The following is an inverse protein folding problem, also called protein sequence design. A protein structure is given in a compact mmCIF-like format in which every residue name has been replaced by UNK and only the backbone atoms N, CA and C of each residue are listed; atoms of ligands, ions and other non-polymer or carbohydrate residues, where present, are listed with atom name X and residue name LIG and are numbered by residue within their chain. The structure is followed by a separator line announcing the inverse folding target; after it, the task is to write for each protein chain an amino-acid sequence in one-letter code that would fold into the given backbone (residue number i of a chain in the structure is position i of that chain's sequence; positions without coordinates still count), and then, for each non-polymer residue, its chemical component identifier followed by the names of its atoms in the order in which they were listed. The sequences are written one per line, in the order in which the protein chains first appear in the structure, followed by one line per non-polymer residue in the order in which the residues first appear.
data_IF_359256512870
#
_entry.id   IF_359256512870
#
_cell.length_a   1.000
_cell.length_b   1.000
_cell.length_c   1.000
_cell.angle_alpha   90.00
_cell.angle_beta   90.00
_cell.angle_gamma   90.00
#
_symmetry.space_group_name_H-M   'P 1'
#
loop_
_entity.id
_entity.type
_entity.pdbx_description
1 polymer ?
#
# COMPACT_ATOMS: atom_id res chain seq x y z
N UNK A 1 -1.24 -9.23 5.82
CA UNK A 1 -2.85 -9.55 5.81
C UNK A 1 -2.97 -8.65 7.17
N UNK A 2 -4.00 -7.83 7.21
CA UNK A 2 -5.37 -7.74 8.67
C UNK A 2 -6.61 -8.43 8.25
N UNK A 3 -6.96 -8.71 9.99
CA UNK A 3 -8.27 -9.55 9.79
C UNK A 3 -9.33 -9.09 10.95
N UNK A 4 -9.93 -9.45 10.36
CA UNK A 4 -11.21 -9.65 12.13
C UNK A 4 -12.01 -10.69 11.68
N UNK A 5 -12.22 -11.59 13.06
CA UNK A 5 -12.88 -12.75 13.30
C UNK A 5 -13.70 -12.56 14.17
N UNK A 6 -14.69 -13.80 14.76
CA UNK A 6 -15.58 -13.97 16.09
C UNK A 6 -16.66 -14.47 15.77
N UNK A 7 -16.97 -15.31 16.70
CA UNK A 7 -17.98 -16.28 16.90
C UNK A 7 -19.56 -15.89 16.00
N UNK A 8 -19.65 -15.02 15.52
CA UNK A 8 -20.67 -14.47 14.97
C UNK A 8 -20.53 -13.61 14.00
N UNK A 9 -19.57 -13.45 13.23
CA UNK A 9 -18.82 -12.77 12.42
C UNK A 9 -18.34 -13.40 10.94
N UNK A 10 -18.56 -13.49 9.78
CA UNK A 10 -18.01 -13.48 8.77
C UNK A 10 -16.44 -13.05 8.87
N UNK A 11 -15.46 -14.02 9.30
CA UNK A 11 -14.09 -13.37 9.09
C UNK A 11 -13.66 -12.42 7.88
N UNK A 12 -13.65 -11.19 8.21
CA UNK A 12 -13.38 -9.85 7.11
C UNK A 12 -11.32 -9.86 6.87
N UNK A 13 -11.06 -10.59 6.09
CA UNK A 13 -9.42 -9.87 5.78
C UNK A 13 -9.26 -9.07 4.53
N UNK A 14 -8.19 -8.25 4.86
CA UNK A 14 -7.90 -7.05 4.03
C UNK A 14 -6.10 -8.10 4.03
N UNK A 15 -5.95 -8.39 2.15
CA UNK A 15 -4.86 -9.18 1.85
C UNK A 15 -3.79 -8.07 1.97
N UNK A 16 -2.47 -8.11 2.39
CA UNK A 16 -1.90 -7.35 2.14
C UNK A 16 -1.27 -6.98 0.38
N UNK A 17 -0.26 -5.69 0.42
CA UNK A 17 -0.18 -5.15 -1.10
C UNK A 17 0.75 -6.52 -1.81
N UNK A 18 0.91 -6.19 -2.97
CA UNK A 18 1.73 -7.24 -3.92
C UNK A 18 3.14 -6.49 -3.72
N UNK A 19 3.88 -7.20 -3.47
CA UNK A 19 5.63 -6.77 -4.11
C UNK A 19 6.13 -6.11 -5.34
N UNK A 20 6.50 -4.85 -5.49
CA UNK A 20 7.17 -4.88 -6.47
C UNK A 20 8.43 -5.99 -7.05
N UNK A 21 8.29 -5.55 -8.59
CA UNK A 21 9.11 -6.18 -9.51
C UNK A 21 10.90 -5.69 -9.04
N UNK A 22 11.29 -6.72 -9.05
CA UNK A 22 13.11 -6.60 -8.70
C UNK A 22 13.61 -6.42 -10.40
N UNK A 23 15.01 -6.39 -10.67
CA UNK A 23 15.81 -6.36 -11.49
C UNK A 23 16.43 -7.77 -12.08
N UNK A 24 15.80 -8.72 -11.09
CA UNK A 24 16.31 -9.95 -11.82
C UNK A 24 14.90 -10.70 -12.49
N UNK A 25 15.79 -11.48 -13.98
CA UNK A 25 14.59 -11.50 -14.87
C UNK A 25 13.45 -12.39 -14.68
N UNK A 26 13.45 -13.34 -13.68
CA UNK A 26 12.77 -14.42 -12.86
C UNK A 26 12.09 -13.59 -11.87
N UNK A 27 12.07 -12.42 -11.99
CA UNK A 27 11.14 -11.80 -10.65
C UNK A 27 10.42 -10.10 -11.24
N UNK A 28 10.73 -10.04 -12.62
CA UNK A 28 10.73 -8.53 -12.94
C UNK A 28 9.06 -8.10 -12.83
N UNK A 29 8.03 -9.04 -12.44
CA UNK A 29 6.86 -8.89 -12.72
C UNK A 29 6.31 -7.98 -11.46
N UNK A 30 5.55 -7.12 -10.88
CA UNK A 30 5.06 -7.27 -10.00
C UNK A 30 3.94 -8.11 -9.59
N UNK A 31 3.64 -8.36 -7.83
CA UNK A 31 3.04 -9.34 -7.51
C UNK A 31 1.87 -8.74 -7.51
N UNK A 32 0.80 -10.36 -7.19
CA UNK A 32 -0.50 -9.91 -7.25
C UNK A 32 -1.03 -9.29 -5.53
N UNK A 33 -1.64 -9.10 -5.17
CA UNK A 33 -2.01 -8.31 -3.64
C UNK A 33 -3.42 -7.81 -3.35
N UNK A 34 -3.47 -7.56 -2.37
CA UNK A 34 -4.61 -6.23 -1.97
C UNK A 34 -4.15 -4.98 -2.97
N UNK A 35 -3.84 -4.57 -2.88
CA UNK A 35 -3.61 -3.59 -4.60
C UNK A 35 -2.31 -4.39 -4.63
N UNK A 36 -1.85 -4.36 -6.64
CA UNK A 36 -0.78 -5.29 -6.99
C UNK A 36 0.54 -4.24 -6.99
N UNK A 37 1.44 -4.90 -7.29
CA UNK A 37 2.94 -4.30 -7.00
C UNK A 37 3.11 -3.81 -8.47
N UNK A 38 4.13 -2.59 -8.77
CA UNK A 38 4.46 -1.98 -10.00
C UNK A 38 5.75 -3.04 -10.65
N UNK A 39 5.47 -3.19 -12.04
CA UNK A 39 6.75 -3.79 -12.51
C UNK A 39 8.33 -3.43 -12.18
N UNK A 40 9.21 -4.02 -12.70
CA UNK A 40 10.34 -3.30 -12.38
C UNK A 40 11.03 -3.15 -13.79
N UNK A 41 11.53 -2.29 -14.10
CA UNK A 41 12.63 -2.19 -14.81
C UNK A 41 12.81 -3.48 -15.85
N UNK A 42 12.62 -3.49 -16.50
CA UNK A 42 12.77 -4.69 -18.18
C UNK A 42 12.53 -4.75 -18.65
N UNK A 43 12.80 -5.44 -19.94
CA UNK A 43 11.69 -5.24 -20.98
C UNK A 43 10.42 -6.98 -20.78
N UNK A 44 9.25 -6.61 -20.91
CA UNK A 44 8.50 -7.10 -20.59
C UNK A 44 8.05 -7.49 -19.42
N UNK A 45 8.32 -6.79 -17.94
CA UNK A 45 7.73 -6.57 -16.56
C UNK A 45 6.29 -6.09 -16.79
N UNK A 46 5.16 -7.68 -16.05
CA UNK A 46 4.12 -6.93 -15.95
C UNK A 46 3.97 -6.52 -14.74
N UNK A 47 2.55 -5.57 -14.44
CA UNK A 47 2.53 -5.37 -12.90
C UNK A 47 1.36 -6.38 -12.31
N UNK A 48 1.80 -5.81 -11.03
CA UNK A 48 0.77 -6.93 -10.35
C UNK A 48 -0.55 -6.65 -10.45
N UNK A 49 -1.49 -7.84 -10.04
CA UNK A 49 -3.17 -7.49 -10.14
C UNK A 49 -3.29 -6.91 -8.89
N UNK A 50 -4.49 -5.96 -8.65
CA UNK A 50 -5.22 -6.21 -7.59
C UNK A 50 -6.29 -7.17 -7.30
N UNK A 51 -7.04 -7.49 -5.70
CA UNK A 51 -7.88 -7.91 -4.94
C UNK A 51 -8.93 -6.72 -5.31
N UNK A 52 -10.09 -7.76 -6.33
CA UNK A 52 -11.52 -6.65 -6.31
C UNK A 52 -11.77 -7.04 -4.86
N UNK A 53 -12.53 -5.40 -5.22
CA UNK A 53 -13.09 -4.54 -3.71
C UNK A 53 -11.93 -4.33 -2.53
N UNK A 54 -10.49 -4.55 -3.17
CA UNK A 54 -9.34 -4.33 -2.16
C UNK A 54 -8.73 -3.30 -2.49
N UNK A 55 -8.33 -3.12 -3.88
CA UNK A 55 -7.21 -2.68 -4.52
C UNK A 55 -7.17 -2.42 -5.79
N UNK A 56 -6.37 -2.00 -6.35
CA UNK A 56 -6.40 -1.80 -7.99
C UNK A 56 -4.42 -2.47 -8.34
N UNK A 57 -4.54 -2.62 -9.66
CA UNK A 57 -3.22 -2.87 -10.00
C UNK A 57 -2.32 -2.09 -9.82
N UNK A 58 -1.17 -2.78 -9.93
CA UNK A 58 0.41 -1.77 -10.18
C UNK A 58 0.51 -1.20 -11.58
N UNK A 59 1.69 -0.41 -11.91
CA UNK A 59 1.81 0.53 -13.02
C UNK A 59 2.58 -0.54 -13.80
N UNK A 60 2.40 -0.89 -14.95
CA UNK A 60 3.54 -1.44 -16.07
C UNK A 60 4.44 -0.45 -16.27
N UNK A 61 5.33 -0.99 -17.35
CA UNK A 61 6.51 -0.37 -18.34
C UNK A 61 5.74 0.85 -19.53
N UNK A 62 6.20 1.78 -19.72
CA UNK A 62 5.98 2.23 -21.23
C UNK A 62 5.92 1.95 -22.21
N UNK A 63 7.47 1.09 -21.73
CA UNK A 63 8.74 0.37 -23.17
C UNK A 63 9.36 0.07 -22.83
N UNK A 64 10.21 -1.02 -23.54
CA UNK A 64 11.43 -1.44 -23.35
C UNK A 64 12.50 -0.95 -22.84
N UNK A 65 12.96 -0.95 -21.50
CA UNK A 65 14.09 -0.12 -20.89
C UNK A 65 13.14 0.60 -20.09
N UNK A 66 12.29 1.36 -19.85
CA UNK A 66 11.36 1.96 -19.01
C UNK A 66 11.83 1.93 -17.53
N UNK A 67 11.76 2.96 -16.76
CA UNK A 67 11.84 3.03 -15.28
C UNK A 67 10.45 2.14 -14.98
N UNK A 68 10.88 1.63 -13.11
CA UNK A 68 9.80 0.72 -12.71
C UNK A 68 8.01 1.65 -12.58
N UNK A 69 7.44 0.49 -13.18
CA UNK A 69 5.91 1.53 -12.80
C UNK A 69 5.87 1.51 -10.94
N UNK A 70 4.47 2.23 -11.11
CA UNK A 70 4.33 2.56 -9.75
C UNK A 70 3.18 1.50 -9.01
N UNK A 71 2.89 1.09 -7.68
CA UNK A 71 2.01 0.34 -6.85
C UNK A 71 1.02 0.85 -7.35
N UNK A 72 -0.15 -0.14 -7.35
CA UNK A 72 -1.59 0.29 -6.87
C UNK A 72 -1.92 0.51 -5.71
N UNK A 73 -2.76 1.64 -5.82
CA UNK A 73 -3.49 2.04 -4.20
C UNK A 73 -4.97 1.57 -3.74
N UNK A 74 -5.47 2.21 -3.06
CA UNK A 74 -6.72 1.27 -2.52
C UNK A 74 -7.85 1.96 -3.77
N UNK A 75 -7.74 3.12 -3.96
CA UNK A 75 -8.87 4.01 -4.14
C UNK A 75 -7.71 4.38 -6.06
N UNK A 76 -6.94 4.22 -6.55
CA UNK A 76 -6.15 3.91 -8.22
C UNK A 76 -5.13 3.22 -8.39
N UNK A 77 -5.20 2.68 -9.74
CA UNK A 77 -4.07 2.36 -10.31
C UNK A 77 -2.73 2.75 -10.30
N UNK A 78 -1.50 2.15 -10.13
CA UNK A 78 -0.81 2.38 -10.05
C UNK A 78 -0.17 3.26 -10.88
N UNK A 79 0.51 4.58 -11.84
CA UNK A 79 0.99 4.50 -13.04
C UNK A 79 2.25 4.21 -13.40
N UNK A 80 1.68 3.62 -15.08
CA UNK A 80 2.80 3.12 -16.34
C UNK A 80 4.45 4.13 -15.76
N UNK A 81 5.35 3.78 -15.94
CA UNK A 81 6.47 4.59 -16.45
C UNK A 81 6.63 5.24 -17.36
N UNK A 82 6.98 6.44 -18.09
CA UNK A 82 7.29 6.75 -18.79
C UNK A 82 7.86 6.15 -20.41
N UNK A 83 8.30 6.37 -21.28
CA UNK A 83 8.59 6.08 -22.20
C UNK A 83 9.81 6.31 -22.89
N UNK A 84 10.73 7.03 -22.10
CA UNK A 84 11.96 7.77 -21.98
C UNK A 84 13.11 7.01 -22.12
N UNK A 85 13.71 6.18 -23.06
CA UNK A 85 15.06 5.21 -22.55
C UNK A 85 16.27 5.93 -21.64
N UNK A 86 16.37 7.48 -21.97
CA UNK A 86 17.34 7.95 -21.63
C UNK A 86 16.61 9.65 -20.65
N UNK A 87 16.37 9.01 -19.52
CA UNK A 87 15.50 9.82 -18.70
C UNK A 87 13.72 9.75 -18.64
N UNK A 88 13.06 8.89 -19.07
CA UNK A 88 11.84 8.62 -18.65
C UNK A 88 11.45 8.46 -16.96
N UNK A 89 10.33 9.32 -16.24
CA UNK A 89 9.70 9.36 -15.18
C UNK A 89 9.35 8.18 -14.41
N UNK A 90 9.64 7.34 -13.57
CA UNK A 90 9.38 6.40 -13.01
C UNK A 90 7.62 6.17 -12.22
N UNK A 91 6.70 5.20 -12.58
CA UNK A 91 5.70 5.42 -12.34
C UNK A 91 5.05 5.93 -11.10
N UNK A 92 4.24 6.80 -11.36
CA UNK A 92 3.28 7.01 -9.28
C UNK A 92 2.69 5.64 -8.81
N UNK A 93 2.86 5.89 -7.38
CA UNK A 93 1.77 5.16 -6.77
C UNK A 93 0.26 5.64 -6.74
N UNK A 94 -0.53 4.33 -7.37
CA UNK A 94 -1.82 4.53 -7.21
C UNK A 94 -2.66 5.21 -6.05
N UNK A 95 -3.23 6.38 -5.18
CA UNK A 95 -4.02 6.98 -4.27
C UNK A 95 -4.51 5.59 -3.79
N UNK A 96 -4.62 6.02 -1.59
CA UNK A 96 -5.56 5.39 -1.19
C UNK A 96 -6.77 5.72 -0.88
N UNK A 97 -8.05 5.16 -0.27
CA UNK A 97 -8.80 5.86 0.30
C UNK A 97 -9.22 6.43 1.51
N UNK A 98 -9.73 7.71 1.38
CA UNK A 98 -10.39 8.24 2.19
C UNK A 98 -11.36 7.71 3.22
N UNK A 99 -11.30 7.58 4.68
CA UNK A 99 -12.29 7.52 5.19
C UNK A 99 -12.47 7.87 7.07
N UNK A 100 -13.56 8.32 6.89
CA UNK A 100 -14.20 8.59 8.42
C UNK A 100 -14.02 7.78 9.68
N UNK A 101 -13.71 6.47 9.25
CA UNK A 101 -14.28 5.72 10.25
C UNK A 101 -13.56 5.70 11.81
N UNK A 102 -12.29 6.82 11.73
CA UNK A 102 -11.65 6.63 12.87
C UNK A 102 -12.10 8.22 13.40
N UNK A 103 -12.93 8.69 13.07
CA UNK A 103 -13.68 9.93 13.74
C UNK A 103 -13.63 11.63 12.78
N UNK A 104 -11.81 10.96 11.85
CA UNK A 104 -11.69 12.35 11.38
C UNK A 104 -11.23 11.87 9.77
N UNK A 105 -11.20 12.11 8.58
CA UNK A 105 -11.25 11.62 7.00
C UNK A 105 -9.42 11.52 7.22
N UNK A 106 -9.06 10.05 7.01
CA UNK A 106 -7.91 9.64 7.18
C UNK A 106 -7.25 8.80 5.67
N UNK A 107 -7.01 9.13 5.21
CA UNK A 107 -6.48 8.46 3.61
C UNK A 107 -5.52 7.51 3.56
N UNK A 108 -6.09 6.12 3.46
CA UNK A 108 -5.06 5.02 4.02
C UNK A 108 -4.79 4.00 2.69
N UNK A 109 -3.57 3.12 2.30
CA UNK A 109 -3.30 1.78 1.89
C UNK A 109 -3.06 2.60 -0.12
N UNK A 110 -2.18 3.81 0.08
CA UNK A 110 -1.75 4.52 -1.15
C UNK A 110 -0.50 3.52 -1.41
N UNK A 111 -0.28 3.52 -2.51
CA UNK A 111 0.42 2.66 -3.51
C UNK A 111 1.91 3.43 -3.34
N UNK A 112 3.23 2.51 -3.30
CA UNK A 112 4.55 3.27 -3.50
C UNK A 112 4.49 4.05 -4.87
N UNK A 113 5.27 4.36 -4.97
CA UNK A 113 5.92 5.13 -6.49
C UNK A 113 7.57 4.34 -7.04
N UNK A 114 7.82 3.78 -8.25
CA UNK A 114 8.34 3.22 -8.60
C UNK A 114 9.86 3.75 -8.66
N UNK A 115 10.84 2.92 -8.80
CA UNK A 115 12.03 3.42 -9.00
C UNK A 115 12.37 4.15 -9.84
N UNK A 116 13.17 4.84 -10.19
CA UNK A 116 14.01 5.97 -11.38
C UNK A 116 15.59 4.96 -11.71
N UNK A 117 15.87 4.92 -12.95
CA UNK A 117 17.09 4.96 -13.44
C UNK A 117 17.83 5.86 -13.94
N UNK A 118 17.62 6.63 -14.93
CA UNK A 118 18.36 8.65 -15.06
C UNK A 118 17.22 9.08 -14.83
N UNK A 119 16.14 9.17 -15.41
CA UNK A 119 14.98 10.18 -14.76
C UNK A 119 13.96 10.32 -13.33
N UNK A 120 13.03 11.01 -12.77
CA UNK A 120 12.58 11.23 -11.80
C UNK A 120 12.18 9.80 -11.01
N UNK A 121 12.10 9.90 -10.01
CA UNK A 121 11.37 8.40 -9.39
C UNK A 121 10.27 8.72 -9.56
N UNK A 122 9.21 7.35 -9.21
CA UNK A 122 7.75 7.70 -9.12
C UNK A 122 7.46 8.48 -7.83
N UNK A 123 6.79 9.15 -7.51
CA UNK A 123 5.65 9.76 -5.75
C UNK A 123 5.26 8.80 -5.70
N UNK A 124 4.95 8.76 -4.67
CA UNK A 124 3.80 7.68 -3.74
C UNK A 124 2.23 8.38 -3.78
N UNK A 125 1.57 7.69 -3.73
CA UNK A 125 0.01 8.06 -3.85
C UNK A 125 -0.24 7.87 -2.33
N UNK A 126 -1.38 9.17 -2.17
CA UNK A 126 -1.87 9.51 -1.07
C UNK A 126 -2.21 8.56 -0.11
N UNK A 127 -2.06 8.47 1.39
CA UNK A 127 -2.34 7.34 1.86
C UNK A 127 -1.29 6.34 2.86
N UNK A 128 -0.06 7.06 2.89
CA UNK A 128 1.10 6.32 3.62
C UNK A 128 2.13 5.57 2.42
N UNK A 129 1.95 5.73 1.24
CA UNK A 129 3.11 5.18 0.34
C UNK A 129 4.55 5.84 0.46
N UNK A 130 5.41 5.26 0.49
CA UNK A 130 6.92 5.62 -0.17
C UNK A 130 6.83 6.56 -1.42
N UNK A 131 8.04 7.00 -1.69
CA UNK A 131 8.22 7.47 -2.64
C UNK A 131 9.84 6.35 -3.26
N UNK A 132 9.86 6.21 -4.67
CA UNK A 132 10.98 5.69 -4.89
C UNK A 132 12.22 6.12 -5.10
N UNK A 133 13.08 6.03 -5.14
CA UNK A 133 14.58 6.35 -5.23
C UNK A 133 15.12 6.40 -6.72
N UNK A 134 15.84 7.31 -6.67
CA UNK A 134 16.50 7.88 -7.79
C UNK A 134 17.73 7.01 -8.16
N UNK A 135 18.41 6.92 -7.52
CA UNK A 135 19.75 6.45 -7.62
C UNK A 135 20.40 5.57 -6.37
N UNK A 136 19.50 5.73 -5.33
CA UNK A 136 19.19 5.29 -3.95
C UNK A 136 18.77 4.30 -4.12
N UNK A 137 18.11 3.94 -2.34
CA UNK A 137 16.78 3.34 -1.91
C UNK A 137 15.71 3.84 -2.19
N UNK A 138 14.66 3.38 -2.21
CA UNK A 138 13.14 3.63 -2.16
C UNK A 138 12.81 3.69 -0.20
N UNK A 139 11.43 4.68 -0.29
CA UNK A 139 11.40 5.16 1.05
C UNK A 139 10.26 4.14 1.69
N UNK A 140 10.77 3.68 2.70
CA UNK A 140 9.37 3.33 3.35
C UNK A 140 8.02 3.40 3.26
N UNK A 141 6.93 2.95 3.46
CA UNK A 141 6.12 3.11 3.51
C UNK A 141 5.89 3.89 5.02
N UNK A 142 4.60 4.62 5.45
CA UNK A 142 3.71 4.68 6.72
C UNK A 142 3.19 3.72 7.64
N UNK A 143 3.70 3.46 8.92
CA UNK A 143 3.37 2.61 9.27
C UNK A 143 1.77 2.64 9.58
N UNK A 144 0.74 1.51 9.80
CA UNK A 144 -0.91 1.51 10.24
C UNK A 144 -1.12 2.23 9.14
N UNK A 145 -0.96 2.50 7.90
CA UNK A 145 -1.38 2.81 7.15
C UNK A 145 -1.54 2.03 5.74
N UNK A 146 -1.09 0.65 5.77
CA UNK A 146 -1.09 -0.59 4.42
C UNK A 146 -0.60 0.20 3.45
N UNK A 147 0.45 1.12 3.36
CA UNK A 147 0.76 1.81 2.22
C UNK A 147 1.79 1.13 1.19
N UNK A 148 1.60 1.59 0.28
CA UNK A 148 3.44 0.14 -0.40
C UNK A 148 4.65 1.36 -0.33
N UNK A 149 5.60 0.05 -0.08
CA UNK A 149 7.03 0.73 -0.06
C UNK A 149 7.16 1.57 -1.90
N UNK A 150 7.98 2.53 -1.65
CA UNK A 150 9.36 3.02 -2.81
C UNK A 150 9.99 1.89 -3.53
N UNK A 151 9.88 1.86 -4.64
CA UNK A 151 10.85 1.20 -4.95
C UNK A 151 11.97 1.53 -5.26
N UNK A 152 13.33 1.04 -5.54
CA UNK A 152 14.43 0.97 -5.50
C UNK A 152 15.11 1.50 -6.53
N UNK A 153 15.73 2.62 -6.63
CA UNK A 153 16.71 3.30 -7.98
C UNK A 153 17.82 2.46 -8.57
N UNK A 154 18.67 3.19 -9.79
CA UNK A 154 19.57 2.16 -10.53
C UNK A 154 20.24 1.41 -9.48
N UNK A 155 21.40 2.00 -8.41
CA UNK A 155 22.14 1.57 -7.34
C UNK A 155 21.39 1.17 -5.86
N UNK A 156 20.25 0.97 -6.19
CA UNK A 156 19.56 0.71 -4.81
C UNK A 156 19.85 -0.96 -4.55
N UNK A 157 20.68 -0.81 -2.66
CA UNK A 157 20.96 -2.05 -2.43
C UNK A 157 20.23 -3.22 -1.64
N UNK A 158 19.12 -2.20 -0.73
CA UNK A 158 18.35 -2.52 -0.06
C UNK A 158 16.61 -2.19 -0.74
N UNK A 159 15.73 -3.51 -0.07
CA UNK A 159 14.24 -3.05 -0.13
C UNK A 159 13.93 -2.21 0.67
N UNK A 160 12.85 -1.46 0.49
CA UNK A 160 12.06 -1.02 0.73
C UNK A 160 11.19 -1.09 1.93
N UNK A 161 10.15 -1.36 2.82
CA UNK A 161 9.07 -1.98 3.51
C UNK A 161 7.83 -1.15 3.46
N UNK A 162 6.92 -2.07 2.76
CA UNK A 162 5.61 -1.69 3.24
C UNK A 162 4.86 -1.34 4.50
N UNK A 163 4.23 -0.17 4.54
CA UNK A 163 2.94 -0.16 5.84
C UNK A 163 2.53 -0.73 6.77
N UNK A 164 2.85 -1.41 7.89
CA UNK A 164 1.58 -2.19 8.73
C UNK A 164 0.26 -1.68 8.41
N UNK A 165 -0.20 -2.34 8.55
CA UNK A 165 -1.92 -2.47 8.16
C UNK A 165 -2.51 -1.92 9.65
N UNK A 166 -4.30 -1.78 9.52
CA UNK A 166 -4.71 -1.02 10.81
C UNK A 166 -6.00 -1.86 10.50
N UNK A 167 -6.63 -1.90 12.12
CA UNK A 167 -8.10 -2.61 12.03
C UNK A 167 -8.86 -1.57 13.35
N UNK A 168 -10.34 -0.85 12.64
CA UNK A 168 -10.89 -0.35 13.17
C UNK A 168 -11.90 -0.35 13.43
N UNK A 169 -12.57 -0.19 14.43
CA UNK A 169 -13.65 -1.03 15.16
C UNK A 169 -14.59 0.17 15.55
N UNK A 170 -15.51 0.89 15.02
CA UNK A 170 -16.74 1.47 15.15
C UNK A 170 -18.04 1.83 15.74
N UNK A 171 -18.35 1.85 16.87
CA UNK A 171 -19.69 1.17 17.20
C UNK A 171 -20.10 2.49 17.81
N UNK A 172 -21.82 2.39 18.38
CA UNK A 172 -22.34 3.28 19.31
C UNK A 172 -21.77 2.94 20.80
N UNK A 173 -21.57 4.26 21.28
CA UNK A 173 -20.99 4.33 22.76
C UNK A 173 -21.91 3.28 23.86
N UNK A 174 -22.75 2.99 23.51
CA UNK A 174 -23.59 2.45 24.66
C UNK A 174 -23.82 1.12 24.61
N UNK A 175 -22.98 0.87 23.68
CA UNK A 175 -22.85 -0.56 23.16
C UNK A 175 -21.16 -1.14 23.94
N UNK A 176 -20.26 -0.56 23.97
CA UNK A 176 -19.18 -0.59 24.54
C UNK A 176 -19.18 -1.29 25.84
N UNK A 177 -18.66 -2.61 25.74
CA UNK A 177 -18.38 -3.43 27.11
C UNK A 177 -17.26 -2.76 27.80
N UNK A 178 -15.91 -2.15 27.04
CA UNK A 178 -15.43 -1.71 28.17
C UNK A 178 -13.95 -3.19 27.90
N UNK A 179 -14.34 -4.23 27.53
CA UNK A 179 -13.69 -5.36 27.44
C UNK A 179 -12.56 -5.43 26.25
N UNK A 180 -11.33 -5.41 26.26
CA UNK A 180 -10.28 -4.88 24.97
C UNK A 180 -9.15 -5.84 25.39
N UNK A 181 -8.18 -6.52 24.80
CA UNK A 181 -6.84 -7.08 25.11
C UNK A 181 -5.96 -6.13 24.05
N UNK A 182 -5.01 -5.94 24.02
CA UNK A 182 -4.19 -5.67 22.67
C UNK A 182 -4.03 -3.96 22.81
N UNK A 183 -4.12 -3.28 23.93
CA UNK A 183 -3.99 -1.85 23.78
C UNK A 183 -4.25 -1.09 23.07
N UNK A 184 -5.32 -1.46 22.54
CA UNK A 184 -6.12 -0.48 21.03
C UNK A 184 -5.86 0.83 21.51
N UNK A 185 -5.84 2.27 20.66
CA UNK A 185 -5.94 3.13 20.87
C UNK A 185 -7.51 3.43 21.20
N UNK A 186 -8.19 4.04 21.89
CA UNK A 186 -9.37 4.61 22.15
C UNK A 186 -10.15 6.06 22.11
N UNK A 187 -10.79 6.39 21.09
CA UNK A 187 -11.88 7.50 20.90
C UNK A 187 -13.26 7.28 20.97
N UNK A 188 -13.92 8.45 21.58
CA UNK A 188 -15.13 8.20 21.28
C UNK A 188 -15.53 10.01 21.21
N UNK A 189 -16.69 10.46 20.62
CA UNK A 189 -17.05 11.65 20.20
C UNK A 189 -18.64 12.06 21.31
N UNK A 190 -19.07 11.06 22.13
CA UNK A 190 -20.27 11.11 23.11
C UNK A 190 -21.08 10.28 22.87
N UNK A 191 -21.07 9.54 21.34
CA UNK A 191 -22.66 8.92 20.84
C UNK A 191 -21.64 8.16 20.23
N UNK A 192 -20.16 7.09 19.73
CA UNK A 192 -19.59 6.68 18.85
C UNK A 192 -18.29 6.41 19.82
N UNK A 193 -18.00 5.05 19.82
CA UNK A 193 -16.50 4.64 20.42
C UNK A 193 -15.90 3.77 19.03
N UNK A 194 -14.51 4.26 19.10
CA UNK A 194 -13.91 3.84 17.99
C UNK A 194 -12.44 3.48 18.72
N UNK A 195 -12.32 1.86 18.30
CA UNK A 195 -11.09 1.30 18.68
C UNK A 195 -10.00 0.94 17.57
N UNK A 196 -8.72 1.22 18.07
CA UNK A 196 -7.61 1.61 16.60
C UNK A 196 -6.74 0.55 16.86
N UNK A 197 -6.52 -0.79 16.51
CA UNK A 197 -5.48 -1.80 16.98
C UNK A 197 -4.28 -1.50 15.62
N UNK A 198 -3.52 -1.31 16.14
CA UNK A 198 -2.27 -1.24 15.37
C UNK A 198 -1.54 -2.72 15.60
N UNK A 199 -2.02 -3.38 15.92
CA UNK A 199 -1.18 -4.80 16.79
C UNK A 199 -2.83 -5.67 16.71
N UNK A 200 -2.28 -7.10 17.41
CA UNK A 200 -3.17 -8.03 17.29
C UNK A 200 -3.96 -7.50 18.55
N UNK A 201 -4.96 -8.01 18.88
CA UNK A 201 -6.12 -7.65 20.01
C UNK A 201 -7.31 -8.21 19.76
N UNK A 202 -8.15 -8.15 21.06
CA UNK A 202 -9.67 -8.61 20.93
C UNK A 202 -10.37 -7.25 21.69
N UNK A 203 -11.87 -7.26 20.88
CA UNK A 203 -12.93 -6.88 21.46
C UNK A 203 -13.95 -7.73 21.94
N UNK A 204 -14.93 -7.54 22.89
CA UNK A 204 -16.17 -8.80 23.39
C UNK A 204 -17.17 -7.82 24.11
N UNK A 205 -18.29 -7.51 23.36
CA UNK A 205 -19.43 -7.58 23.16
C UNK A 205 -20.24 -7.78 24.24
#
# INVERSE_FOLDING_TARGET
NSSISGSDITTVTSIGGGGGGSRDESQKDGRDGGSGGGCSYNSGGDAGAGTSNQGFAGGGLGDDDSPAGGGGGAGQVGKNAGTSQTGGDAGNGGNGVASTISGSSVTRAGGGGGGGLSGNAGLAGSGGGGNGGNSDDGVNATANTGGGAGGGGNNSTTGSTGGSGVVILSMPLVNFSGNTTGSPTESDDGTTKRLIFNGDGSYTG
#
